data_IF_784617010201
#
_entry.id   IF_784617010201
#
_cell.length_a   1.000
_cell.length_b   1.000
_cell.length_c   1.000
_cell.angle_alpha   90.00
_cell.angle_beta   90.00
_cell.angle_gamma   90.00
#
_symmetry.space_group_name_H-M   'P 1'
#
loop_
_entity.id
_entity.type
_entity.pdbx_description
1 polymer ?
#
# COMPACT_ATOMS: atom_id res chain seq x y z
N UNK A 1 -5.20 -12.96 -2.81
CA UNK A 1 -5.31 -12.35 -4.29
C UNK A 1 -6.43 -12.58 -4.69
N UNK A 2 -6.89 -11.93 -5.71
CA UNK A 2 -7.82 -12.05 -6.34
C UNK A 2 -7.85 -11.31 -7.58
N UNK A 3 -8.37 -11.51 -8.78
CA UNK A 3 -8.20 -10.68 -9.75
C UNK A 3 -9.37 -11.04 -11.19
N UNK A 4 -10.05 -9.90 -11.37
CA UNK A 4 -11.27 -9.86 -12.01
C UNK A 4 -11.08 -9.67 -13.37
N UNK A 5 -11.49 -9.79 -14.44
CA UNK A 5 -11.30 -9.61 -15.99
C UNK A 5 -12.49 -8.86 -16.17
N UNK A 6 -12.52 -7.94 -16.59
CA UNK A 6 -13.90 -7.13 -17.58
C UNK A 6 -14.18 -7.16 -18.65
N UNK A 7 -14.94 -8.03 -19.17
CA UNK A 7 -15.15 -7.36 -20.36
C UNK A 7 -16.49 -6.76 -20.73
N UNK A 8 -15.99 -6.43 -22.03
CA UNK A 8 -17.43 -5.58 -23.18
C UNK A 8 -17.95 -6.72 -24.06
N UNK A 9 -18.89 -7.46 -23.37
CA UNK A 9 -19.40 -8.50 -24.52
C UNK A 9 -18.27 -10.14 -24.21
N UNK A 10 -17.55 -9.54 -25.46
CA UNK A 10 -16.51 -11.10 -25.25
C UNK A 10 -14.89 -10.67 -25.62
N UNK A 11 -15.21 -9.12 -25.25
CA UNK A 11 -13.32 -8.09 -25.75
C UNK A 11 -13.31 -8.16 -23.97
N UNK A 12 -11.76 -8.47 -24.06
CA UNK A 12 -11.55 -8.26 -22.05
C UNK A 12 -10.99 -6.71 -22.71
N UNK A 13 -11.50 -5.51 -21.33
CA UNK A 13 -11.28 -4.27 -21.12
C UNK A 13 -10.89 -4.26 -20.39
N UNK A 14 -9.94 -5.12 -19.46
CA UNK A 14 -9.79 -4.84 -18.24
C UNK A 14 -9.59 -5.73 -16.99
N UNK A 15 -8.75 -4.99 -16.12
CA UNK A 15 -8.45 -6.25 -15.26
C UNK A 15 -8.66 -5.24 -13.74
N UNK A 16 -9.05 -5.54 -12.96
CA UNK A 16 -8.93 -5.12 -11.57
C UNK A 16 -8.47 -6.38 -9.99
N UNK A 17 -7.55 -5.41 -9.59
CA UNK A 17 -6.90 -6.61 -8.63
C UNK A 17 -7.01 -6.25 -7.61
N UNK A 18 -7.48 -7.41 -6.52
CA UNK A 18 -7.40 -7.05 -5.04
C UNK A 18 -6.60 -7.94 -4.23
N UNK A 19 -6.33 -7.85 -3.14
CA UNK A 19 -5.58 -8.35 -2.03
C UNK A 19 -6.73 -8.39 -0.68
N UNK A 20 -6.84 -9.99 0.06
CA UNK A 20 -7.76 -9.90 0.95
C UNK A 20 -7.03 -10.41 2.04
N UNK A 21 -7.02 -9.62 2.76
CA UNK A 21 -6.25 -9.38 4.49
C UNK A 21 -6.82 -9.50 5.74
N UNK A 22 -6.87 -10.31 6.65
CA UNK A 22 -7.20 -10.16 7.91
C UNK A 22 -6.04 -9.62 8.74
N UNK A 23 -6.32 -8.34 9.30
CA UNK A 23 -5.65 -7.97 10.31
C UNK A 23 -6.01 -7.59 11.49
N UNK A 24 -5.82 -7.23 12.39
CA UNK A 24 -6.14 -6.55 14.23
C UNK A 24 -6.43 -5.47 14.10
N UNK A 25 -7.56 -5.60 14.95
CA UNK A 25 -8.58 -3.95 14.55
C UNK A 25 -7.41 -2.57 14.98
N UNK A 26 -6.98 -3.43 15.71
CA UNK A 26 -5.59 -2.36 16.96
C UNK A 26 -4.67 -1.95 16.09
N UNK A 27 -4.32 -2.59 15.19
CA UNK A 27 -3.29 -2.44 14.09
C UNK A 27 -3.55 -1.65 13.17
N UNK A 28 -5.26 -2.09 12.65
CA UNK A 28 -5.93 -0.76 11.50
C UNK A 28 -6.20 0.74 12.16
N UNK A 29 -6.14 0.19 13.40
CA UNK A 29 -7.20 2.10 14.45
C UNK A 29 -5.47 2.71 14.24
N UNK A 30 -4.62 1.86 14.91
CA UNK A 30 -3.42 3.11 14.77
C UNK A 30 -2.91 3.38 13.46
N UNK A 31 -3.59 2.74 11.98
CA UNK A 31 -2.74 3.19 11.20
C UNK A 31 -4.10 4.48 10.37
N UNK A 32 -5.11 4.69 10.69
CA UNK A 32 -6.37 5.39 10.31
C UNK A 32 -7.03 6.54 10.89
N UNK A 33 -6.50 6.00 12.25
CA UNK A 33 -7.11 7.24 12.91
C UNK A 33 -6.60 8.76 13.04
N UNK A 34 -5.34 8.80 13.27
CA UNK A 34 -4.52 10.34 12.68
C UNK A 34 -5.49 11.03 11.54
N UNK A 35 -5.77 9.81 10.42
CA UNK A 35 -6.36 10.32 9.38
C UNK A 35 -7.81 10.66 9.24
N UNK A 36 -8.82 9.77 9.84
CA UNK A 36 -9.93 9.27 10.40
C UNK A 36 -10.44 10.95 11.65
N UNK A 37 -9.69 11.08 12.17
CA UNK A 37 -9.92 12.22 13.71
C UNK A 37 -10.05 13.63 12.55
N UNK A 38 -9.19 13.57 11.79
CA UNK A 38 -9.37 14.93 10.80
C UNK A 38 -10.42 14.98 9.77
N UNK A 39 -10.93 14.27 9.88
CA UNK A 39 -12.05 14.40 8.66
C UNK A 39 -13.56 14.27 9.21
N UNK A 40 -13.90 15.49 9.85
CA UNK A 40 -15.34 15.87 10.10
C UNK A 40 -16.59 15.44 9.33
N UNK A 41 -16.69 13.93 9.48
CA UNK A 41 -17.56 13.45 8.69
C UNK A 41 -18.43 12.17 9.63
N UNK A 42 -19.91 12.62 9.53
CA UNK A 42 -20.51 11.24 10.66
C UNK A 42 -20.14 9.59 10.04
N UNK A 43 -19.65 9.73 8.58
CA UNK A 43 -18.93 8.29 8.75
C UNK A 43 -18.11 7.67 9.02
N UNK A 44 -16.78 8.78 9.24
CA UNK A 44 -15.44 8.63 9.46
C UNK A 44 -15.88 8.68 10.66
N UNK A 45 -16.80 8.92 12.19
CA UNK A 45 -16.97 8.87 13.26
C UNK A 45 -17.88 7.45 13.52
N UNK A 46 -18.61 7.36 12.97
CA UNK A 46 -18.82 5.82 12.71
C UNK A 46 -17.88 4.68 13.08
N UNK A 47 -17.09 4.89 11.61
CA UNK A 47 -15.81 3.54 11.64
C UNK A 47 -14.75 4.04 12.48
N UNK A 48 -14.30 5.40 13.20
CA UNK A 48 -13.88 5.16 14.27
C UNK A 48 -14.38 4.78 15.57
N UNK A 49 -15.87 4.79 15.73
CA UNK A 49 -16.52 4.04 16.97
C UNK A 49 -16.37 2.44 16.44
N UNK A 50 -16.49 1.80 15.37
CA UNK A 50 -16.51 0.33 15.37
C UNK A 50 -14.69 -0.10 15.98
N UNK A 51 -14.20 0.41 15.19
CA UNK A 51 -12.72 0.01 15.33
C UNK A 51 -12.59 0.21 17.11
N UNK A 52 -12.73 1.15 17.84
CA UNK A 52 -12.55 1.94 19.01
C UNK A 52 -13.14 0.46 19.90
N UNK A 53 -14.47 0.05 19.72
CA UNK A 53 -15.51 -1.27 20.08
C UNK A 53 -14.57 -2.29 20.04
N UNK A 54 -13.70 -2.65 19.43
CA UNK A 54 -13.18 -4.04 18.52
C UNK A 54 -11.94 -4.05 18.64
N UNK A 55 -11.35 -3.01 19.93
CA UNK A 55 -9.99 -3.04 19.86
C UNK A 55 -8.95 -4.19 20.38
N UNK A 56 -10.08 -4.97 21.56
CA UNK A 56 -9.24 -6.00 21.74
C UNK A 56 -9.57 -7.81 20.97
N UNK A 57 -8.60 -8.03 20.37
CA UNK A 57 -8.88 -9.15 19.81
C UNK A 57 -9.61 -9.53 18.08
N UNK A 58 -10.49 -8.48 17.96
CA UNK A 58 -10.82 -8.59 16.81
C UNK A 58 -10.30 -8.65 15.55
N UNK A 59 -10.23 -9.62 14.99
CA UNK A 59 -9.68 -9.65 13.43
C UNK A 59 -9.91 -8.93 11.95
N UNK A 60 -9.94 -7.97 11.82
CA UNK A 60 -10.71 -7.69 10.90
C UNK A 60 -10.58 -7.86 9.32
N UNK A 61 -10.87 -8.73 8.33
CA UNK A 61 -11.03 -8.62 7.07
C UNK A 61 -11.17 -7.44 6.34
N UNK A 62 -10.13 -7.23 5.89
CA UNK A 62 -9.88 -5.83 4.70
C UNK A 62 -9.83 -6.63 3.05
N UNK A 63 -10.85 -6.09 2.53
CA UNK A 63 -10.51 -6.37 0.88
C UNK A 63 -10.01 -5.18 0.15
N UNK A 64 -8.71 -4.88 -0.41
CA UNK A 64 -7.92 -3.99 -0.47
C UNK A 64 -8.03 -4.50 -2.35
N UNK A 65 -8.29 -2.90 -2.71
CA UNK A 65 -8.60 -2.55 -4.31
C UNK A 65 -6.81 -1.94 -4.80
N UNK A 66 -6.01 -3.16 -4.94
CA UNK A 66 -4.78 -2.30 -5.39
C UNK A 66 -3.47 -3.48 -3.92
N UNK A 67 -2.40 -3.00 -3.69
CA UNK A 67 -1.26 -3.71 -3.38
C UNK A 67 -1.12 -2.91 -1.74
N UNK A 68 -1.45 -3.80 -0.60
CA UNK A 68 -0.89 -3.36 0.52
C UNK A 68 0.15 -3.09 0.79
N UNK A 69 1.41 -3.24 0.11
CA UNK A 69 2.50 -3.82 0.36
C UNK A 69 3.67 -2.40 -0.62
N UNK A 70 2.86 -2.35 -1.67
CA UNK A 70 3.59 -1.34 -2.79
C UNK A 70 2.37 0.08 -3.49
N UNK A 71 3.07 0.99 -2.92
CA UNK A 71 2.37 2.34 -3.71
C UNK A 71 2.58 3.11 -4.55
N UNK A 72 1.54 3.71 -5.81
CA UNK A 72 2.12 4.34 -6.45
C UNK A 72 0.76 4.36 -7.71
N UNK A 73 0.25 3.24 -8.22
CA UNK A 73 -0.59 2.69 -8.99
C UNK A 73 -1.33 2.10 -8.39
N UNK A 74 -3.01 2.70 -8.79
CA UNK A 74 -4.12 1.92 -8.58
C UNK A 74 -4.32 0.59 -9.10
N UNK A 75 -4.56 -0.42 -8.45
CA UNK A 75 -5.53 -1.76 -8.61
C UNK A 75 -5.77 -2.34 -9.80
N UNK A 76 -6.09 -1.43 -10.68
CA UNK A 76 -6.90 -1.49 -11.67
C UNK A 76 -6.48 -1.24 -13.20
N UNK A 77 -6.91 -1.38 -13.97
CA UNK A 77 -6.32 -1.05 -15.45
C UNK A 77 -7.91 -1.21 -16.38
N UNK A 78 -8.37 -0.20 -17.06
CA UNK A 78 -9.32 -0.47 -17.69
C UNK A 78 -9.27 0.58 -18.92
N UNK A 79 -9.59 -0.14 -20.46
CA UNK A 79 -9.54 0.41 -21.41
C UNK A 79 -10.31 0.92 -21.54
N UNK A 80 -10.72 2.50 -21.51
CA UNK A 80 -12.26 3.37 -21.19
C UNK A 80 -12.08 4.77 -20.83
N UNK A 81 -12.04 5.23 -22.09
CA UNK A 81 -11.94 6.58 -22.21
C UNK A 81 -12.45 7.43 -20.89
N UNK A 82 -13.89 7.33 -21.06
CA UNK A 82 -14.43 8.09 -19.59
C UNK A 82 -14.34 7.63 -18.33
N UNK A 83 -13.36 8.58 -17.31
CA UNK A 83 -13.26 8.66 -16.31
C UNK A 83 -14.49 8.13 -15.02
N UNK A 84 -15.80 9.15 -15.49
CA UNK A 84 -16.73 8.26 -14.94
C UNK A 84 -17.57 7.25 -14.89
N UNK A 85 -17.55 6.43 -16.22
CA UNK A 85 -17.64 4.93 -16.93
C UNK A 85 -16.42 4.04 -16.17
N UNK A 86 -15.46 4.36 -16.33
CA UNK A 86 -14.24 3.20 -15.84
C UNK A 86 -14.39 3.71 -14.10
N UNK A 87 -15.00 4.01 -13.22
CA UNK A 87 -15.38 4.24 -11.53
C UNK A 87 -16.23 3.45 -11.39
N UNK A 88 -17.57 4.06 -12.42
CA UNK A 88 -18.62 2.55 -12.07
C UNK A 88 -18.56 1.28 -12.44
N UNK A 89 -17.79 0.73 -13.64
CA UNK A 89 -17.01 -0.31 -13.80
C UNK A 89 -16.56 -1.01 -12.32
N UNK A 90 -15.25 -0.36 -11.81
CA UNK A 90 -14.46 -0.48 -10.93
C UNK A 90 -15.48 -0.78 -9.65
N UNK A 91 -16.31 0.18 -9.41
CA UNK A 91 -17.68 0.07 -7.91
C UNK A 91 -18.05 -1.42 -8.32
N UNK A 92 -18.73 -1.44 -9.26
CA UNK A 92 -19.50 -2.94 -9.93
C UNK A 92 -18.45 -3.98 -9.28
N UNK A 93 -17.56 -4.19 -10.00
CA UNK A 93 -16.52 -5.10 -10.00
C UNK A 93 -15.85 -5.41 -8.06
N UNK A 94 -16.04 -4.12 -7.16
CA UNK A 94 -15.54 -4.14 -5.61
C UNK A 94 -16.85 -4.99 -5.32
N UNK A 95 -18.09 -4.15 -5.44
CA UNK A 95 -19.71 -4.90 -5.08
C UNK A 95 -19.51 -6.20 -5.04
N UNK A 96 -19.31 -7.13 -6.66
CA UNK A 96 -18.68 -8.03 -7.14
C UNK A 96 -18.54 -8.77 -5.96
N UNK A 97 -17.16 -8.49 -5.79
CA UNK A 97 -16.04 -9.27 -4.90
C UNK A 97 -16.50 -9.03 -4.06
N UNK A 98 -17.29 -8.16 -2.79
CA UNK A 98 -17.09 -8.19 -1.74
C UNK A 98 -18.67 -8.93 -1.62
N UNK A 99 -19.59 -8.68 -2.20
CA UNK A 99 -20.38 -10.31 -1.92
C UNK A 99 -20.04 -11.39 -2.16
N UNK A 100 -19.14 -11.72 -3.21
CA UNK A 100 -18.21 -13.02 -3.67
C UNK A 100 -17.57 -13.53 -2.05
N UNK A 101 -16.80 -12.40 -1.32
CA UNK A 101 -15.89 -13.09 0.09
C UNK A 101 -16.63 -12.64 1.00
N UNK A 102 -17.74 -12.10 1.07
CA UNK A 102 -19.22 -12.13 2.51
C UNK A 102 -19.68 -13.72 2.57
N UNK A 103 -19.43 -14.55 1.37
CA UNK A 103 -19.86 -15.98 2.05
C UNK A 103 -18.77 -16.74 2.03
N UNK A 104 -17.63 -16.24 2.48
CA UNK A 104 -16.64 -16.93 3.25
C UNK A 104 -15.94 -15.85 4.71
N UNK A 105 -16.64 -15.02 5.14
CA UNK A 105 -16.60 -14.25 6.16
C UNK A 105 -16.96 -12.99 6.13
N UNK A 106 -17.21 -12.21 6.96
CA UNK A 106 -17.80 -11.33 7.51
C UNK A 106 -16.62 -10.27 7.02
N UNK A 107 -16.84 -9.33 5.99
CA UNK A 107 -15.62 -8.72 5.43
C UNK A 107 -15.93 -7.05 6.28
N UNK A 108 -15.26 -6.28 6.89
CA UNK A 108 -14.79 -5.74 8.21
C UNK A 108 -14.98 -3.95 7.48
N UNK A 109 -13.99 -3.89 6.28
CA UNK A 109 -13.93 -3.18 5.58
C UNK A 109 -13.20 -3.02 3.98
N UNK A 110 -13.68 -2.22 2.95
CA UNK A 110 -12.36 -2.00 1.47
C UNK A 110 -11.97 -0.95 1.72
N UNK A 111 -10.86 -0.98 1.32
CA UNK A 111 -9.87 0.07 1.21
C UNK A 111 -9.58 -0.21 -0.80
N UNK A 112 -9.96 1.51 -0.71
CA UNK A 112 -9.41 1.47 -2.28
C UNK A 112 -8.51 2.49 -3.00
N UNK A 113 -7.24 2.37 -3.19
CA UNK A 113 -5.77 2.91 -2.77
C UNK A 113 -4.96 3.18 -3.69
N UNK A 114 -4.21 4.25 -3.75
CA UNK A 114 -3.11 5.18 -4.95
C UNK A 114 -3.60 5.91 -6.22
N UNK A 115 -4.96 6.72 -5.49
CA UNK A 115 -5.24 8.01 -6.42
C UNK A 115 -3.91 8.69 -6.00
N UNK A 116 -4.13 9.50 -7.26
CA UNK A 116 -3.71 10.73 -7.18
C UNK A 116 -4.97 11.86 -6.89
N UNK A 117 -4.24 13.19 -5.87
CA UNK A 117 -5.56 14.42 -5.65
C UNK A 117 -6.08 15.14 -7.12
N UNK A 118 -5.06 14.83 -8.06
CA UNK A 118 -4.92 15.57 -9.40
C UNK A 118 -6.55 15.10 -10.36
N UNK A 119 -7.08 13.66 -9.59
CA UNK A 119 -7.87 12.70 -10.32
C UNK A 119 -9.04 12.83 -9.79
N UNK A 120 -9.09 13.79 -8.14
CA UNK A 120 -10.68 13.52 -7.25
C UNK A 120 -10.89 14.58 -7.49
N UNK A 121 -10.90 15.56 -7.99
CA UNK A 121 -11.06 17.41 -7.51
C UNK A 121 -12.23 17.52 -8.23
N UNK A 122 -13.52 16.60 -8.86
CA UNK A 122 -14.63 16.93 -9.09
C UNK A 122 -15.68 16.54 -7.98
N UNK A 123 -16.11 17.34 -7.18
CA UNK A 123 -17.12 17.39 -6.30
C UNK A 123 -18.39 16.17 -6.73
N UNK A 124 -18.75 15.79 -8.07
CA UNK A 124 -19.59 15.22 -8.91
C UNK A 124 -19.45 13.74 -8.62
N UNK A 125 -18.26 12.93 -8.03
CA UNK A 125 -17.73 12.15 -8.05
C UNK A 125 -18.67 10.74 -6.68
N UNK A 126 -18.77 10.11 -7.73
CA UNK A 126 -19.75 9.19 -6.84
C UNK A 126 -19.35 8.41 -5.58
N UNK A 127 -17.78 7.98 -5.67
CA UNK A 127 -17.12 7.79 -4.68
C UNK A 127 -17.22 8.61 -3.54
N UNK A 128 -17.29 10.01 -3.89
CA UNK A 128 -17.03 11.37 -2.77
C UNK A 128 -18.37 10.79 -2.30
N UNK A 129 -18.94 10.52 -2.20
CA UNK A 129 -20.50 9.72 -1.60
C UNK A 129 -20.64 8.64 -0.66
N UNK A 130 -20.09 7.84 -1.03
CA UNK A 130 -20.08 6.56 -0.96
C UNK A 130 -18.43 5.75 0.25
N UNK A 131 -17.88 6.63 -0.18
CA UNK A 131 -15.90 6.02 0.05
C UNK A 131 -15.93 6.85 1.18
N UNK A 132 -14.91 6.96 2.77
CA UNK A 132 -14.31 7.81 3.61
C UNK A 132 -13.06 8.17 2.63
N UNK A 133 -12.63 9.16 2.13
CA UNK A 133 -11.31 9.78 1.50
C UNK A 133 -10.18 10.31 2.89
N UNK A 134 -8.90 9.27 3.16
CA UNK A 134 -7.97 10.53 3.38
C UNK A 134 -6.56 9.83 2.64
N UNK A 135 -5.94 11.15 3.15
CA UNK A 135 -4.28 10.73 2.63
C UNK A 135 -3.51 10.23 3.43
N UNK A 136 -2.46 9.28 3.01
CA UNK A 136 -1.92 9.11 2.69
C UNK A 136 -0.07 9.48 3.07
N UNK A 137 0.81 9.63 3.69
CA UNK A 137 1.87 10.12 3.37
C UNK A 137 2.44 10.31 2.25
N UNK A 138 3.13 11.24 1.71
CA UNK A 138 3.13 11.77 -0.29
C UNK A 138 4.77 10.65 -0.41
N UNK A 139 4.36 10.27 -1.58
CA UNK A 139 4.87 8.97 -2.05
C UNK A 139 6.84 10.23 -2.17
N UNK A 140 7.73 9.90 -2.01
CA UNK A 140 8.93 10.75 -1.88
C UNK A 140 9.38 10.06 -3.46
N UNK A 141 9.44 11.01 -4.30
CA UNK A 141 10.33 10.58 -5.26
C UNK A 141 10.93 11.70 -5.74
N UNK A 142 12.57 10.76 -6.74
CA UNK A 142 13.83 11.56 -6.88
C UNK A 142 13.89 11.46 -8.31
N UNK A 143 13.63 12.42 -9.14
CA UNK A 143 14.26 12.11 -10.03
C UNK A 143 15.76 13.04 -10.17
N UNK A 144 16.30 11.72 -11.10
CA UNK A 144 17.74 11.48 -11.04
C UNK A 144 18.24 12.16 -12.04
N UNK A 145 19.24 13.35 -12.16
CA UNK A 145 19.86 13.81 -13.40
C UNK A 145 20.05 13.21 -14.72
N UNK A 146 19.94 13.52 -15.86
CA UNK A 146 20.30 12.95 -17.32
C UNK A 146 22.00 12.97 -16.70
N UNK A 147 23.09 12.31 -17.60
CA UNK A 147 23.95 12.17 -17.56
C UNK A 147 24.98 11.60 -16.24
N UNK A 148 24.14 11.33 -14.94
CA UNK A 148 25.04 10.29 -13.96
C UNK A 148 25.61 9.19 -14.79
N UNK A 149 26.59 9.17 -14.23
CA UNK A 149 27.19 8.26 -14.51
C UNK A 149 27.87 6.85 -13.26
N UNK A 150 28.19 7.48 -11.91
CA UNK A 150 28.21 7.06 -11.06
C UNK A 150 27.78 7.44 -9.89
N UNK A 151 28.02 7.09 -8.79
CA UNK A 151 28.03 7.41 -7.21
C UNK A 151 28.62 8.70 -7.06
N UNK A 152 29.75 8.89 -7.59
CA UNK A 152 30.64 10.47 -7.15
C UNK A 152 29.52 11.47 -8.26
N UNK A 153 29.42 11.26 -9.48
CA UNK A 153 28.88 12.10 -9.99
C UNK A 153 27.25 13.12 -9.39
N UNK A 154 26.34 11.55 -8.43
CA UNK A 154 25.34 12.10 -7.77
C UNK A 154 25.30 12.69 -6.73
N UNK A 155 26.70 12.41 -5.57
CA UNK A 155 26.72 12.77 -4.61
C UNK A 155 27.48 14.42 -4.93
N UNK A 156 27.80 15.12 -6.48
CA UNK A 156 28.29 15.99 -6.59
C UNK A 156 26.87 17.50 -6.75
N UNK A 157 25.78 16.51 -6.90
CA UNK A 157 24.70 17.62 -7.21
C UNK A 157 24.11 18.13 -5.70
N UNK A 158 24.54 16.84 -4.50
CA UNK A 158 24.33 17.00 -3.08
C UNK A 158 24.76 18.28 -2.46
N UNK A 159 23.75 19.33 -1.95
CA UNK A 159 24.42 20.19 -1.16
C UNK A 159 25.37 19.91 0.11
N UNK A 160 26.62 20.75 0.31
CA UNK A 160 27.70 20.95 0.94
C UNK A 160 27.53 19.81 2.28
N UNK A 161 26.29 19.66 3.27
CA UNK A 161 25.77 19.30 4.20
C UNK A 161 25.63 18.11 3.93
N UNK A 162 24.67 17.43 3.00
CA UNK A 162 24.44 16.41 2.84
C UNK A 162 25.41 15.50 1.64
N UNK A 163 26.15 15.77 0.82
CA UNK A 163 27.95 15.49 0.57
C UNK A 163 28.54 15.03 1.52
N UNK A 164 28.87 15.61 2.78
CA UNK A 164 29.57 15.26 3.92
C UNK A 164 28.82 14.43 4.73
N UNK A 165 27.73 14.55 4.75
CA UNK A 165 27.16 13.10 5.21
C UNK A 165 27.00 11.78 4.34
N UNK A 166 26.68 11.73 3.24
CA UNK A 166 26.95 11.05 2.32
C UNK A 166 28.36 10.26 2.34
N UNK A 167 29.35 11.28 3.00
CA UNK A 167 31.09 10.91 2.79
C UNK A 167 30.97 9.84 4.04
N UNK A 168 30.51 10.79 5.19
CA UNK A 168 30.28 9.82 6.44
C UNK A 168 29.63 8.54 6.95
N UNK A 169 28.58 8.46 6.09
CA UNK A 169 28.07 7.08 5.89
C UNK A 169 29.32 6.18 4.88
N UNK A 170 29.37 6.28 3.63
CA UNK A 170 30.39 5.43 2.90
C UNK A 170 32.17 5.12 3.40
N UNK A 171 32.48 6.40 4.00
CA UNK A 171 33.45 5.53 5.28
C UNK A 171 33.10 4.98 6.41
N UNK A 172 32.31 5.31 7.36
CA UNK A 172 31.51 3.91 7.94
C UNK A 172 31.48 2.75 7.46
N UNK A 173 30.87 2.53 6.61
CA UNK A 173 30.41 1.20 5.66
C UNK A 173 31.55 0.85 5.07
N UNK A 174 33.26 0.72 4.96
CA UNK A 174 34.08 0.69 5.06
C UNK A 174 34.58 -0.84 5.30
N UNK A 175 34.11 -0.99 6.26
CA UNK A 175 34.63 -2.13 6.58
C UNK A 175 33.48 -3.27 6.43
N UNK A 176 32.01 -3.02 5.64
CA UNK A 176 30.88 -4.07 5.57
C UNK A 176 31.32 -4.44 3.91
N UNK A 177 31.51 -5.93 3.68
CA UNK A 177 31.09 -6.59 2.28
C UNK A 177 29.30 -6.47 1.96
N UNK A 178 29.46 -5.41 0.87
CA UNK A 178 28.59 -5.86 0.17
C UNK A 178 28.22 -7.26 -1.26
N UNK A 179 27.29 -8.19 -0.86
CA UNK A 179 27.56 -9.18 -1.80
C UNK A 179 26.28 -9.33 -2.03
N UNK A 180 25.76 -10.16 -3.33
CA UNK A 180 25.01 -10.14 -4.34
C UNK A 180 24.59 -11.50 -3.70
N UNK A 181 23.98 -12.41 -2.89
CA UNK A 181 23.57 -13.87 -2.88
C UNK A 181 22.77 -14.26 -4.11
N UNK A 182 23.20 -15.21 -4.48
CA UNK A 182 22.33 -16.61 -5.58
C UNK A 182 21.03 -16.67 -4.90
N UNK A 183 20.54 -17.77 -5.72
CA UNK A 183 19.31 -18.39 -4.78
C UNK A 183 19.40 -19.48 -4.08
N UNK A 184 20.61 -20.46 -4.44
CA UNK A 184 21.16 -21.09 -3.70
C UNK A 184 21.69 -20.44 -1.79
N UNK A 185 22.43 -19.48 -2.06
CA UNK A 185 22.63 -18.53 -1.21
C UNK A 185 21.64 -17.84 -0.46
N UNK A 186 20.70 -17.47 -0.92
CA UNK A 186 18.99 -16.98 -0.42
C UNK A 186 18.59 -18.18 0.51
N UNK A 187 18.87 -19.52 -0.24
CA UNK A 187 17.77 -20.93 0.38
C UNK A 187 19.12 -21.31 1.84
N UNK A 188 20.04 -21.09 1.98
CA UNK A 188 21.03 -21.12 2.65
C UNK A 188 21.25 -20.08 3.85
N UNK A 189 20.90 -19.09 3.78
CA UNK A 189 20.77 -17.91 4.73
C UNK A 189 18.98 -17.48 5.39
N UNK A 190 18.54 -18.32 4.71
CA UNK A 190 16.91 -18.09 4.70
C UNK A 190 16.62 -17.66 6.08
N UNK A 191 17.06 -19.04 7.01
CA UNK A 191 16.53 -18.44 8.88
C UNK A 191 17.17 -17.73 9.09
N UNK A 192 18.16 -17.04 9.31
CA UNK A 192 19.25 -16.00 9.52
C UNK A 192 19.10 -14.53 8.82
N UNK A 193 18.19 -14.89 7.41
CA UNK A 193 17.64 -13.65 7.10
C UNK A 193 15.83 -13.48 7.97
N UNK A 194 15.60 -14.18 7.98
CA UNK A 194 13.72 -14.01 8.69
C UNK A 194 14.23 -13.66 9.89
N UNK A 195 15.20 -14.29 10.98
CA UNK A 195 15.48 -14.29 12.57
C UNK A 195 15.72 -12.31 12.24
N UNK A 196 16.44 -11.93 11.59
CA UNK A 196 17.44 -10.78 11.37
C UNK A 196 15.74 -9.63 11.40
N UNK A 197 15.25 -10.24 10.22
CA UNK A 197 13.96 -9.49 9.74
C UNK A 197 13.08 -9.64 11.16
N UNK A 198 12.88 -10.17 11.75
CA UNK A 198 11.86 -10.80 12.95
C UNK A 198 12.45 -9.58 13.81
N UNK A 199 13.51 -9.56 14.60
CA UNK A 199 14.20 -8.66 15.34
C UNK A 199 13.82 -7.28 14.92
N UNK A 200 14.38 -6.87 13.63
CA UNK A 200 13.82 -5.11 13.34
C UNK A 200 12.13 -5.14 13.40
N UNK A 201 11.49 -6.08 13.07
CA UNK A 201 10.09 -6.18 12.81
C UNK A 201 9.70 -5.74 14.53
N UNK A 202 10.00 -6.80 15.40
CA UNK A 202 9.78 -6.56 16.53
C UNK A 202 10.18 -5.33 17.43
N UNK A 203 10.77 -4.81 17.05
CA UNK A 203 11.40 -3.32 17.27
C UNK A 203 10.44 -1.85 16.67
N UNK A 204 9.60 -2.47 15.48
CA UNK A 204 9.11 -1.43 14.90
C UNK A 204 7.97 -0.84 15.46
N UNK A 205 7.71 0.62 15.43
CA UNK A 205 5.98 0.84 16.26
C UNK A 205 5.23 0.81 15.47
N UNK A 206 5.02 0.51 13.92
CA UNK A 206 4.27 0.37 13.11
C UNK A 206 4.46 -1.71 12.72
N UNK A 207 3.48 -1.94 12.47
CA UNK A 207 3.37 -3.30 12.06
C UNK A 207 2.63 -4.20 11.76
N UNK A 208 2.78 -3.98 9.80
CA UNK A 208 1.19 -4.13 9.02
C UNK A 208 1.19 -5.32 8.78
N UNK A 209 2.53 -6.46 8.51
CA UNK A 209 2.14 -7.57 8.15
C UNK A 209 3.59 -8.27 9.03
N UNK A 210 3.67 -9.60 9.35
CA UNK A 210 4.94 -10.73 9.58
C UNK A 210 4.78 -11.16 8.37
N UNK A 211 6.34 -10.98 7.17
CA UNK A 211 6.42 -11.57 6.16
C UNK A 211 6.82 -12.94 6.68
N UNK A 212 6.30 -14.09 6.00
CA UNK A 212 6.86 -15.78 6.76
C UNK A 212 7.94 -15.94 6.20
N UNK A 213 8.66 -17.07 6.48
CA UNK A 213 9.86 -17.52 5.84
C UNK A 213 9.97 -17.90 4.20
N UNK A 214 8.64 -18.17 3.59
CA UNK A 214 8.79 -18.46 2.66
C UNK A 214 8.32 -17.43 1.31
N UNK A 215 8.66 -15.94 2.40
CA UNK A 215 8.10 -14.68 1.45
C UNK A 215 10.07 -14.81 0.68
#
# INVERSE_FOLDING_TARGET
FRYVIVYNRKDPIGVVYFQINDFSASLFGELIEKQITELKSKRASVFQKYIEHNEDETIMRLVTCGNNFISGEHGFYLDVNSKKTKFKIVEGVIDCVSRAEKLRGKISAILVKDFYAEGFGNKDCWYCTKFIHFNVEPNMIIDLPKGLSNLTDYLATFSKKYRNRAKHILSASSTLTRKRLSAQEISFYKQTMHDLYTQVFNQAKFKLVHLSPNY
#
